data_IF_607005504464
#
_entry.id   IF_607005504464
#
_cell.length_a   1.000
_cell.length_b   1.000
_cell.length_c   1.000
_cell.angle_alpha   90.00
_cell.angle_beta   90.00
_cell.angle_gamma   90.00
#
_symmetry.space_group_name_H-M   'P 1'
#
loop_
_entity.id
_entity.type
_entity.pdbx_description
1 polymer ?
#
# COMPACT_ATOMS: atom_id res chain seq x y z
N UNK A 1 21.03 -10.69 8.81
CA UNK A 1 20.43 -10.21 7.51
C UNK A 1 19.36 -10.47 7.42
N UNK A 2 18.17 -9.94 6.61
CA UNK A 2 16.80 -10.54 6.50
C UNK A 2 16.88 -11.71 5.94
N UNK A 3 17.46 -12.12 5.00
CA UNK A 3 17.30 -13.39 3.84
C UNK A 3 17.53 -14.15 5.31
N UNK A 4 18.58 -14.90 6.01
CA UNK A 4 19.06 -15.57 7.08
C UNK A 4 18.15 -16.59 7.35
N UNK A 5 16.68 -15.75 7.69
CA UNK A 5 15.62 -16.76 7.67
C UNK A 5 15.16 -17.61 7.11
N UNK A 6 15.57 -17.75 5.91
CA UNK A 6 15.45 -18.71 4.91
C UNK A 6 16.64 -19.20 4.36
N UNK A 7 16.69 -20.12 3.54
CA UNK A 7 17.78 -21.51 2.76
C UNK A 7 17.70 -20.47 1.42
N UNK A 8 19.47 -19.75 1.34
CA UNK A 8 19.69 -19.29 0.26
C UNK A 8 21.08 -20.17 -0.19
N UNK A 9 21.16 -19.90 -1.14
CA UNK A 9 22.99 -20.03 -1.61
C UNK A 9 23.83 -18.50 -1.64
N UNK A 10 24.79 -18.99 -0.50
CA UNK A 10 25.50 -17.96 -0.65
C UNK A 10 26.25 -16.69 -1.41
N UNK A 11 26.09 -17.67 -2.87
CA UNK A 11 27.18 -17.49 -4.31
C UNK A 11 26.24 -16.11 -4.38
N UNK A 12 24.78 -16.16 -4.17
CA UNK A 12 23.64 -15.12 -4.73
C UNK A 12 23.60 -13.80 -4.20
N UNK A 13 24.08 -13.30 -3.31
CA UNK A 13 23.82 -12.14 -2.54
C UNK A 13 24.47 -10.95 -3.37
N UNK A 14 25.11 -11.34 -4.46
CA UNK A 14 25.11 -9.78 -5.45
C UNK A 14 23.74 -9.84 -5.88
N UNK A 15 23.05 -11.24 -6.33
CA UNK A 15 21.49 -10.62 -6.54
C UNK A 15 20.68 -9.32 -6.07
N UNK A 16 21.06 -9.53 -4.55
CA UNK A 16 20.51 -8.69 -3.88
C UNK A 16 20.33 -7.22 -4.62
N UNK A 17 21.66 -6.26 -5.17
CA UNK A 17 21.52 -5.13 -5.68
C UNK A 17 21.05 -5.36 -7.01
N UNK A 18 20.09 -6.15 -7.52
CA UNK A 18 18.99 -6.46 -8.82
C UNK A 18 17.15 -5.85 -8.08
N UNK A 19 17.38 -4.96 -6.96
CA UNK A 19 16.15 -4.92 -6.65
C UNK A 19 15.04 -4.02 -7.45
N UNK A 20 14.03 -3.86 -6.74
CA UNK A 20 12.59 -3.22 -7.42
C UNK A 20 12.02 -2.29 -5.80
N UNK A 21 11.99 -0.86 -5.91
CA UNK A 21 11.26 -0.87 -4.81
C UNK A 21 9.91 0.10 -5.48
N UNK A 22 8.64 -0.29 -4.68
CA UNK A 22 7.62 0.40 -4.80
C UNK A 22 6.75 0.19 -3.88
N UNK A 23 5.65 0.17 -3.71
CA UNK A 23 4.87 -0.42 -2.04
C UNK A 23 5.54 -1.52 -1.54
N UNK A 24 6.43 -2.42 -2.27
CA UNK A 24 7.07 -3.34 -1.27
C UNK A 24 8.25 -2.92 -2.06
N UNK A 25 9.51 -3.69 -1.54
CA UNK A 25 10.98 -3.63 -1.87
C UNK A 25 10.66 -4.96 -2.14
N UNK A 26 11.37 -5.05 -3.32
CA UNK A 26 11.61 -6.75 -3.77
C UNK A 26 12.73 -7.12 -4.12
N UNK A 27 13.38 -8.47 -3.69
CA UNK A 27 15.23 -9.10 -3.58
C UNK A 27 14.92 -9.78 -4.27
N UNK A 28 16.18 -10.38 -5.55
CA UNK A 28 15.54 -11.83 -6.14
C UNK A 28 17.10 -12.38 -5.03
N UNK A 29 16.94 -13.63 -5.39
CA UNK A 29 17.92 -14.56 -4.48
C UNK A 29 18.20 -15.94 -5.43
N UNK A 30 19.01 -16.87 -4.89
CA UNK A 30 18.89 -17.89 -5.65
C UNK A 30 18.89 -18.97 -4.28
N UNK A 31 18.60 -20.19 -4.50
CA UNK A 31 18.62 -21.27 -3.79
C UNK A 31 18.26 -22.65 -4.43
N UNK A 32 19.42 -23.63 -4.00
CA UNK A 32 19.85 -24.86 -5.13
C UNK A 32 19.12 -24.46 -6.37
N UNK A 33 19.77 -23.34 -7.03
CA UNK A 33 19.61 -22.93 -8.52
C UNK A 33 18.68 -22.33 -8.70
N UNK A 34 17.51 -22.54 -8.25
CA UNK A 34 16.15 -21.72 -8.46
C UNK A 34 16.22 -20.41 -7.74
N UNK A 35 15.72 -19.00 -8.77
CA UNK A 35 15.57 -18.37 -8.23
C UNK A 35 14.35 -17.73 -7.50
N UNK A 36 14.43 -17.21 -5.89
CA UNK A 36 13.22 -16.95 -5.38
C UNK A 36 13.40 -15.44 -5.22
N UNK A 37 12.02 -15.17 -4.50
CA UNK A 37 12.02 -13.23 -4.28
C UNK A 37 11.65 -13.05 -3.05
N UNK A 38 12.47 -12.58 -2.36
CA UNK A 38 11.91 -11.77 -1.33
C UNK A 38 10.82 -10.73 -1.40
N UNK A 39 9.98 -10.63 -0.66
CA UNK A 39 9.21 -9.22 -0.39
C UNK A 39 9.28 -8.67 0.90
N UNK A 40 9.54 -7.25 0.92
CA UNK A 40 9.85 -6.66 2.00
C UNK A 40 9.33 -5.16 1.72
N UNK A 41 8.58 -5.33 3.24
CA UNK A 41 7.55 -3.59 3.06
C UNK A 41 7.65 -3.40 4.95
N UNK A 42 7.77 -2.08 5.19
CA UNK A 42 7.27 -1.29 6.50
C UNK A 42 6.21 -1.35 7.14
N UNK A 43 5.85 -2.29 8.03
CA UNK A 43 4.72 -2.75 9.00
C UNK A 43 3.67 -1.39 9.33
N UNK A 44 4.53 0.09 9.27
CA UNK A 44 3.41 1.37 9.29
C UNK A 44 2.65 1.49 7.96
N UNK A 45 3.19 0.75 7.30
CA UNK A 45 2.56 1.48 5.32
C UNK A 45 1.45 -0.12 5.02
N UNK A 46 1.96 -1.24 5.86
CA UNK A 46 1.00 -2.18 5.34
C UNK A 46 0.10 -2.93 5.99
N UNK A 47 -1.04 -3.08 5.72
CA UNK A 47 -1.86 -3.85 6.97
C UNK A 47 -1.61 -5.08 7.03
N UNK A 48 -1.19 -5.89 7.85
CA UNK A 48 -1.26 -7.83 8.52
C UNK A 48 -2.27 -8.01 7.92
N UNK A 49 -3.37 -7.86 8.20
CA UNK A 49 -4.26 -8.59 7.37
C UNK A 49 -4.46 -8.94 6.24
N UNK A 50 -4.21 -8.14 5.54
CA UNK A 50 -4.25 -8.04 3.96
C UNK A 50 -3.41 -8.76 3.48
N UNK A 51 -1.83 -8.45 3.86
CA UNK A 51 -0.76 -9.74 3.51
C UNK A 51 -1.26 -11.09 4.05
N UNK A 52 -1.63 -11.10 5.05
CA UNK A 52 -2.60 -12.12 5.49
C UNK A 52 -3.36 -13.21 4.50
N UNK A 53 -4.44 -12.20 4.68
CA UNK A 53 -5.58 -12.44 3.54
C UNK A 53 -4.41 -12.97 2.14
N UNK A 54 -3.58 -12.28 1.18
CA UNK A 54 -3.30 -12.47 0.49
C UNK A 54 -2.66 -14.17 0.14
N UNK A 55 -1.58 -14.31 1.59
CA UNK A 55 -0.72 -15.61 1.47
C UNK A 55 -2.14 -16.68 1.57
N UNK A 56 -3.06 -16.39 1.85
CA UNK A 56 -4.46 -17.37 2.15
C UNK A 56 -4.85 -17.91 0.65
N UNK A 57 -5.23 -16.47 0.05
CA UNK A 57 -5.74 -16.51 -1.18
C UNK A 57 -4.93 -17.20 -2.45
N UNK A 58 -3.59 -16.87 -2.50
CA UNK A 58 -2.52 -17.84 -3.05
C UNK A 58 -2.40 -19.13 -2.91
N UNK A 59 -2.67 -19.19 -1.47
CA UNK A 59 -2.90 -20.86 -1.19
C UNK A 59 -3.63 -21.67 -1.42
N UNK A 60 -4.96 -20.89 -0.82
CA UNK A 60 -6.04 -21.40 -2.14
C UNK A 60 -6.18 -21.50 -3.48
N UNK A 61 -5.56 -20.90 -4.19
CA UNK A 61 -5.26 -20.90 -5.76
C UNK A 61 -4.68 -22.06 -6.11
N UNK A 62 -3.21 -22.47 -5.22
CA UNK A 62 -2.51 -23.87 -5.29
C UNK A 62 -3.18 -24.78 -4.92
N UNK A 63 -3.80 -24.55 -4.15
CA UNK A 63 -4.42 -25.79 -3.86
C UNK A 63 -5.39 -26.30 -4.78
N UNK A 64 -6.01 -25.44 -5.66
CA UNK A 64 -6.85 -25.78 -6.68
C UNK A 64 -6.33 -25.65 -7.87
N UNK A 65 -4.87 -26.31 -7.78
CA UNK A 65 -4.02 -25.72 -9.33
C UNK A 65 -3.85 -24.91 -9.90
N UNK A 66 -4.32 -23.53 -9.83
CA UNK A 66 -4.10 -22.74 -10.69
C UNK A 66 -3.24 -22.30 -10.09
N UNK A 67 -2.06 -21.35 -11.55
CA UNK A 67 -0.77 -21.42 -11.68
C UNK A 67 -0.49 -20.12 -10.96
N UNK A 68 -0.73 -19.73 -9.61
CA UNK A 68 -0.28 -18.63 -9.07
C UNK A 68 0.73 -18.80 -8.61
N UNK A 69 1.87 -17.99 -7.96
CA UNK A 69 3.09 -18.07 -7.46
C UNK A 69 2.75 -18.82 -6.06
N UNK A 70 4.54 -19.33 -5.34
CA UNK A 70 3.87 -20.18 -3.96
C UNK A 70 4.85 -19.42 -2.78
N UNK A 71 4.62 -19.33 -1.95
CA UNK A 71 4.88 -18.86 -0.63
C UNK A 71 6.12 -19.74 -0.45
N UNK A 72 7.11 -19.71 0.01
CA UNK A 72 8.17 -20.42 0.50
C UNK A 72 8.44 -20.29 2.00
N UNK A 73 8.02 -21.08 2.89
CA UNK A 73 8.74 -21.40 4.35
C UNK A 73 9.75 -20.70 4.80
N UNK A 74 10.04 -19.87 6.13
CA UNK A 74 11.22 -19.65 6.59
C UNK A 74 11.81 -21.18 7.30
N UNK A 75 12.72 -20.97 7.67
CA UNK A 75 13.91 -21.97 8.49
C UNK A 75 12.73 -22.51 9.81
N UNK A 76 11.86 -21.58 10.58
CA UNK A 76 10.94 -21.66 11.56
C UNK A 76 9.68 -21.96 10.98
N UNK A 77 9.80 -22.07 9.69
CA UNK A 77 8.05 -22.49 9.36
C UNK A 77 6.95 -21.94 9.26
N UNK A 78 7.47 -20.78 8.97
CA UNK A 78 6.55 -19.31 9.04
C UNK A 78 6.08 -19.04 7.59
N UNK A 79 5.16 -18.32 7.04
CA UNK A 79 5.56 -17.70 5.83
C UNK A 79 5.76 -16.29 5.78
N UNK A 80 5.04 -15.97 6.96
CA UNK A 80 4.90 -14.11 7.07
C UNK A 80 6.08 -13.99 8.58
N UNK A 81 6.73 -12.93 8.37
CA UNK A 81 7.93 -12.51 9.46
C UNK A 81 7.53 -10.61 9.65
N UNK A 82 7.41 -11.29 11.14
CA UNK A 82 7.90 -9.04 11.16
C UNK A 82 9.10 -9.48 11.88
N UNK A 83 10.22 -8.92 10.77
CA UNK A 83 11.08 -8.46 11.19
C UNK A 83 12.14 -7.07 11.93
N UNK A 84 12.48 -7.40 13.06
CA UNK A 84 13.29 -5.81 13.33
C UNK A 84 14.70 -4.88 13.10
N UNK A 85 14.41 -3.88 12.42
CA UNK A 85 15.69 -3.55 11.77
C UNK A 85 16.42 -2.09 12.35
N UNK A 86 17.47 -1.60 12.56
CA UNK A 86 17.89 -0.21 12.67
C UNK A 86 16.82 0.93 12.15
N UNK A 87 15.93 0.28 10.77
CA UNK A 87 15.21 1.51 10.02
C UNK A 87 13.37 1.28 10.67
N UNK A 88 13.01 0.64 11.38
CA UNK A 88 12.20 0.34 11.46
C UNK A 88 11.74 -1.29 11.23
N UNK A 89 10.46 -1.68 12.03
CA UNK A 89 9.67 -2.75 11.73
C UNK A 89 9.09 -3.22 10.14
N UNK A 90 9.59 -4.42 9.80
CA UNK A 90 9.13 -4.81 8.52
C UNK A 90 8.60 -5.86 8.37
N UNK A 91 7.44 -6.24 7.28
CA UNK A 91 7.36 -7.76 7.12
C UNK A 91 7.90 -8.13 5.76
N UNK A 92 8.47 -9.12 6.00
CA UNK A 92 9.15 -10.46 4.85
C UNK A 92 8.51 -11.61 4.69
N UNK A 93 8.43 -11.71 3.42
CA UNK A 93 7.90 -12.81 2.75
C UNK A 93 8.74 -13.28 1.80
N UNK A 94 8.78 -14.71 1.45
CA UNK A 94 9.59 -14.97 0.12
C UNK A 94 8.67 -15.95 -0.51
N UNK A 95 8.66 -15.90 -1.86
CA UNK A 95 7.77 -16.72 -3.30
C UNK A 95 8.53 -17.61 -3.87
N UNK A 96 8.34 -18.52 -4.35
CA UNK A 96 9.44 -18.94 -5.63
C UNK A 96 9.08 -18.00 -7.11
N UNK A 97 9.92 -17.82 -8.07
CA UNK A 97 9.71 -17.42 -9.25
C UNK A 97 8.81 -18.04 -9.68
N UNK A 98 8.19 -17.25 -10.90
CA UNK A 98 6.89 -18.09 -11.43
C UNK A 98 7.64 -18.81 -12.77
N UNK A 99 8.21 -19.61 -13.53
CA UNK A 99 8.58 -19.68 -15.07
C UNK A 99 7.78 -18.62 -16.24
N UNK A 100 8.07 -17.91 -17.50
CA UNK A 100 7.92 -17.19 -18.39
C UNK A 100 8.66 -15.95 -18.45
N UNK A 101 7.99 -15.75 -19.40
CA UNK A 101 8.34 -14.07 -19.33
C UNK A 101 7.56 -12.98 -19.24
N UNK A 102 7.29 -11.67 -19.39
CA UNK A 102 6.15 -11.14 -19.73
C UNK A 102 5.49 -10.96 -20.31
N UNK A 103 4.02 -10.79 -20.19
CA UNK A 103 3.78 -10.57 -21.40
C UNK A 103 3.87 -9.76 -22.57
N UNK A 104 4.39 -8.29 -21.98
CA UNK A 104 4.44 -7.05 -22.84
C UNK A 104 5.98 -7.51 -23.21
N UNK A 105 6.77 -8.24 -22.93
CA UNK A 105 8.05 -9.12 -23.59
C UNK A 105 7.94 -10.15 -24.77
N UNK A 106 6.72 -10.42 -25.92
CA UNK A 106 6.58 -11.37 -26.27
C UNK A 106 4.87 -10.67 -27.15
N UNK A 107 4.85 -11.39 -28.39
CA UNK A 107 4.14 -11.24 -29.43
C UNK A 107 2.99 -11.70 -28.92
N UNK A 108 1.60 -10.32 -28.52
CA UNK A 108 0.44 -10.45 -27.90
C UNK A 108 -0.28 -11.28 -29.28
N UNK A 109 -0.22 -12.73 -29.66
CA UNK A 109 -1.18 -12.91 -30.23
C UNK A 109 -3.05 -13.73 -30.34
N UNK A 110 -3.44 -13.86 -31.32
CA UNK A 110 -4.71 -13.93 -30.84
C UNK A 110 -5.31 -15.46 -29.70
N UNK A 111 -4.33 -16.47 -29.89
CA UNK A 111 -4.22 -17.52 -29.21
C UNK A 111 -3.58 -17.10 -27.82
N UNK A 112 -2.66 -16.45 -27.43
CA UNK A 112 -2.03 -15.89 -26.26
C UNK A 112 -3.64 -14.79 -25.35
N UNK A 113 -4.12 -14.39 -26.16
CA UNK A 113 -5.50 -13.92 -25.69
C UNK A 113 -6.07 -14.57 -25.63
N UNK A 114 -6.33 -15.79 -25.88
CA UNK A 114 -7.49 -16.71 -25.83
C UNK A 114 -7.49 -17.65 -24.52
N UNK A 115 -5.98 -17.47 -24.62
CA UNK A 115 -5.25 -18.61 -23.05
C UNK A 115 -5.44 -17.49 -21.87
N UNK A 116 -4.84 -16.35 -22.65
CA UNK A 116 -5.45 -15.33 -21.39
C UNK A 116 -6.51 -14.85 -20.52
N UNK A 117 -7.50 -14.90 -21.37
CA UNK A 117 -8.95 -15.14 -21.31
C UNK A 117 -9.72 -16.51 -20.38
N UNK A 118 -9.40 -17.35 -20.78
CA UNK A 118 -9.17 -18.84 -20.26
C UNK A 118 -8.61 -18.81 -18.30
N UNK A 119 -7.70 -17.77 -18.79
CA UNK A 119 -6.59 -18.04 -17.07
C UNK A 119 -8.13 -17.02 -16.27
N UNK A 120 -8.37 -16.18 -16.97
CA UNK A 120 -8.76 -15.36 -15.90
C UNK A 120 -10.23 -15.55 -16.04
N UNK A 121 -10.96 -16.12 -16.52
CA UNK A 121 -12.54 -16.95 -16.42
C UNK A 121 -11.96 -18.18 -15.41
N UNK A 122 -11.01 -18.60 -15.46
CA UNK A 122 -10.89 -19.65 -14.32
C UNK A 122 -10.15 -19.20 -12.92
N UNK A 123 -9.97 -17.98 -12.56
CA UNK A 123 -9.13 -17.08 -11.88
C UNK A 123 -10.85 -16.84 -11.08
N UNK A 124 -11.62 -16.08 -11.57
CA UNK A 124 -12.89 -15.45 -11.73
C UNK A 124 -13.59 -16.67 -10.90
N UNK A 125 -14.09 -17.45 -11.52
CA UNK A 125 -14.76 -19.16 -10.98
C UNK A 125 -14.22 -19.43 -9.70
N UNK A 126 -12.54 -19.37 -9.42
CA UNK A 126 -12.04 -19.73 -8.02
C UNK A 126 -12.32 -18.65 -7.21
N UNK A 127 -12.17 -17.56 -7.10
CA UNK A 127 -12.36 -16.58 -6.20
C UNK A 127 -13.73 -16.29 -6.21
N UNK A 128 -14.31 -16.47 -6.32
CA UNK A 128 -16.13 -16.96 -6.51
C UNK A 128 -16.58 -18.20 -5.14
N UNK A 129 -15.54 -18.91 -5.49
CA UNK A 129 -15.87 -19.78 -4.66
C UNK A 129 -15.13 -19.81 -3.44
N UNK A 130 -14.09 -18.95 -3.35
CA UNK A 130 -13.22 -18.90 -2.14
C UNK A 130 -13.96 -17.96 -1.05
N UNK A 131 -14.11 -18.69 0.34
CA UNK A 131 -14.54 -18.07 1.24
C UNK A 131 -13.13 -17.95 2.17
N UNK A 132 -12.68 -16.95 2.85
CA UNK A 132 -12.01 -16.87 3.74
C UNK A 132 -12.38 -17.11 5.18
N UNK A 133 -10.86 -17.61 5.58
CA UNK A 133 -11.09 -18.35 6.80
C UNK A 133 -11.19 -17.77 8.10
N UNK A 134 -10.73 -16.43 7.99
CA UNK A 134 -9.49 -15.52 9.13
C UNK A 134 -10.04 -14.37 8.87
N UNK A 135 -9.02 -13.79 7.57
CA UNK A 135 -9.67 -12.38 7.46
C UNK A 135 -10.10 -12.05 5.82
N UNK A 136 -10.69 -11.19 6.06
CA UNK A 136 -10.73 -10.34 4.79
C UNK A 136 -10.22 -9.07 4.35
N UNK A 137 -9.88 -9.31 3.27
CA UNK A 137 -8.77 -8.24 2.21
C UNK A 137 -10.11 -7.03 2.56
N UNK A 138 -9.14 -5.95 2.14
CA UNK A 138 -9.75 -4.53 2.19
C UNK A 138 -10.86 -4.77 0.57
N UNK A 139 -12.15 -3.97 0.94
CA UNK A 139 -12.63 -3.69 -0.22
C UNK A 139 -12.70 -2.61 -0.85
N UNK A 140 -12.95 -2.64 -1.90
CA UNK A 140 -12.87 -0.81 -3.01
C UNK A 140 -13.73 -0.06 -1.85
N UNK A 141 -14.24 -0.20 -1.13
CA UNK A 141 -14.91 0.84 -0.03
C UNK A 141 -13.90 0.92 1.18
N UNK A 142 -13.30 0.01 1.65
CA UNK A 142 -12.36 0.14 2.74
C UNK A 142 -11.04 0.79 1.98
N UNK A 143 -10.80 0.67 0.94
CA UNK A 143 -9.60 1.15 -0.50
C UNK A 143 -9.94 2.91 0.24
N UNK A 144 -11.25 3.06 -0.39
CA UNK A 144 -11.58 4.76 -0.40
C UNK A 144 -11.41 5.43 0.57
N UNK A 145 -12.28 4.72 1.67
CA UNK A 145 -11.97 5.09 2.95
C UNK A 145 -10.55 5.42 3.81
N UNK A 146 -9.51 3.92 3.18
CA UNK A 146 -8.38 4.73 3.40
C UNK A 146 -7.63 5.59 2.92
N UNK A 147 -7.95 5.66 1.25
CA UNK A 147 -7.52 6.76 0.90
C UNK A 147 -8.05 8.41 0.85
N UNK A 148 -9.18 8.25 1.32
CA UNK A 148 -9.80 9.59 2.45
C UNK A 148 -9.21 9.98 3.42
N UNK A 149 -8.41 8.70 4.19
CA UNK A 149 -8.59 9.04 5.10
C UNK A 149 -6.59 9.69 5.36
N UNK A 150 -5.84 9.05 4.56
CA UNK A 150 -4.25 9.67 4.21
C UNK A 150 -4.27 10.79 3.56
N UNK A 151 -5.21 10.92 2.50
CA UNK A 151 -5.14 12.44 1.97
C UNK A 151 -6.26 13.48 2.98
N UNK A 152 -6.49 13.19 3.71
CA UNK A 152 -7.07 14.26 4.98
C UNK A 152 -5.93 14.95 5.67
N UNK A 153 -4.52 13.85 5.82
CA UNK A 153 -3.88 14.45 6.66
C UNK A 153 -2.92 15.86 5.72
N UNK A 154 -3.26 17.29 6.85
CA UNK A 154 -2.45 18.21 6.16
C UNK A 154 -1.15 18.41 7.02
N UNK A 155 0.05 18.33 6.22
CA UNK A 155 1.14 18.15 6.68
C UNK A 155 1.78 19.82 7.41
N UNK A 156 0.78 20.80 7.97
CA UNK A 156 1.29 22.01 8.14
C UNK A 156 1.98 22.15 9.79
N UNK A 157 3.01 23.05 9.76
CA UNK A 157 3.98 23.05 10.52
C UNK A 157 4.22 24.66 11.52
N UNK A 158 3.72 24.98 12.50
CA UNK A 158 3.54 26.57 13.15
C UNK A 158 5.31 26.85 13.58
N UNK A 159 5.62 27.50 13.31
CA UNK A 159 7.19 28.60 13.49
C UNK A 159 7.06 29.38 15.01
N UNK A 160 7.25 29.04 16.08
CA UNK A 160 6.68 30.06 17.10
C UNK A 160 7.78 31.02 16.77
N UNK A 161 8.89 30.99 16.20
CA UNK A 161 9.78 32.17 16.21
C UNK A 161 9.82 33.12 15.02
N UNK A 162 9.60 32.35 14.00
CA UNK A 162 8.96 33.28 13.08
C UNK A 162 7.71 33.78 12.98
N UNK A 163 6.48 33.05 13.50
CA UNK A 163 5.44 33.50 13.49
C UNK A 163 4.91 33.25 11.77
N UNK A 164 5.03 32.05 11.46
CA UNK A 164 4.98 31.43 10.10
C UNK A 164 4.32 29.73 10.15
N UNK A 165 3.21 29.47 9.02
CA UNK A 165 2.78 28.32 9.09
C UNK A 165 3.88 27.62 7.66
N UNK A 166 4.29 26.66 7.87
CA UNK A 166 5.62 25.94 6.56
C UNK A 166 4.44 24.71 6.19
N UNK A 167 4.19 24.56 4.94
CA UNK A 167 3.69 23.55 4.40
C UNK A 167 4.66 22.40 3.71
N UNK A 168 4.55 21.18 3.59
CA UNK A 168 5.42 20.31 3.31
C UNK A 168 4.34 19.21 2.39
N UNK A 169 5.18 18.10 2.38
CA UNK A 169 4.29 16.98 1.84
C UNK A 169 3.63 17.15 0.83
N UNK A 170 3.68 17.57 -0.65
CA UNK A 170 3.19 17.91 -1.39
C UNK A 170 3.25 16.95 -2.51
N UNK A 171 4.00 15.60 -2.26
CA UNK A 171 3.75 14.63 -3.43
C UNK A 171 2.86 13.70 -3.83
N UNK A 172 1.53 13.67 -3.01
CA UNK A 172 -0.11 13.80 -3.18
C UNK A 172 -0.64 14.75 -3.68
N UNK A 173 0.14 16.08 -3.97
CA UNK A 173 -0.96 16.96 -4.43
C UNK A 173 -1.71 16.77 -5.90
N UNK A 174 -2.68 17.09 -5.85
CA UNK A 174 -3.96 16.89 -7.02
C UNK A 174 -4.48 18.21 -7.52
N UNK A 175 -5.27 18.22 -8.53
CA UNK A 175 -6.54 19.31 -9.07
C UNK A 175 -7.75 18.48 -8.09
N UNK A 176 -8.31 19.52 -7.46
CA UNK A 176 -9.91 19.41 -7.15
C UNK A 176 -10.26 20.73 -6.94
N UNK A 177 -11.03 20.93 -6.45
CA UNK A 177 -12.01 21.82 -5.50
C UNK A 177 -11.37 22.30 -4.69
N UNK A 178 -11.22 23.79 -4.07
CA UNK A 178 -10.08 24.74 -3.21
C UNK A 178 -11.55 23.90 -1.83
N UNK A 179 -12.73 23.82 -1.98
CA UNK A 179 -13.72 23.62 -1.10
C UNK A 179 -13.27 22.34 -0.29
N UNK A 180 -12.40 21.20 -1.62
CA UNK A 180 -11.71 20.14 -0.61
C UNK A 180 -10.65 20.24 0.66
N UNK A 181 -10.25 21.46 0.08
CA UNK A 181 -8.75 21.83 1.30
C UNK A 181 -9.34 22.17 2.51
N UNK A 182 -10.39 22.98 1.93
CA UNK A 182 -11.35 23.67 3.26
C UNK A 182 -11.80 23.36 4.56
N UNK A 183 -12.71 22.06 3.24
CA UNK A 183 -13.08 21.46 4.59
C UNK A 183 -12.30 20.03 5.10
N UNK A 184 -10.99 20.00 4.62
CA UNK A 184 -9.89 18.75 5.32
C UNK A 184 -9.53 20.48 6.32
N UNK A 185 -8.96 21.25 6.34
CA UNK A 185 -8.39 21.76 7.35
C UNK A 185 -9.10 22.15 8.84
N UNK A 186 -10.43 22.87 8.53
CA UNK A 186 -11.70 22.31 9.33
C UNK A 186 -12.15 21.29 10.08
N UNK A 187 -11.64 20.53 9.18
CA UNK A 187 -12.22 18.57 9.93
C UNK A 187 -10.96 18.59 10.98
N UNK A 188 -9.61 18.56 10.30
CA UNK A 188 -8.13 18.73 11.59
C UNK A 188 -8.37 19.75 12.44
N UNK A 189 -8.87 20.74 12.55
CA UNK A 189 -9.22 21.89 13.68
C UNK A 189 -10.06 21.49 14.75
N UNK A 190 -11.48 20.73 14.04
CA UNK A 190 -12.55 20.34 14.77
C UNK A 190 -11.69 19.07 15.71
N UNK A 191 -11.22 18.00 14.95
CA UNK A 191 -10.67 16.70 15.53
C UNK A 191 -9.48 16.91 16.38
N UNK A 192 -8.33 18.23 16.51
CA UNK A 192 -7.50 18.03 17.33
C UNK A 192 -7.49 18.98 18.77
N UNK A 193 -8.95 18.78 18.74
CA UNK A 193 -9.47 18.89 20.54
C UNK A 193 -9.06 20.05 21.52
N UNK A 194 -7.92 21.36 20.37
CA UNK A 194 -7.36 22.24 20.76
C UNK A 194 -8.66 23.49 21.11
N UNK A 195 -9.84 23.73 20.54
CA UNK A 195 -10.77 25.07 20.40
C UNK A 195 -11.94 24.05 20.97
N UNK A 196 -12.14 25.07 22.47
CA UNK A 196 -13.75 24.77 23.31
C UNK A 196 -15.04 25.50 21.89
N UNK A 197 -14.40 26.19 21.09
CA UNK A 197 -15.51 26.60 20.10
C UNK A 197 -14.70 26.88 18.97
N UNK A 198 -15.56 25.67 18.24
CA UNK A 198 -15.81 25.85 17.04
C UNK A 198 -16.04 26.80 15.75
N UNK A 199 -16.97 27.48 16.33
CA UNK A 199 -17.72 28.61 15.52
C UNK A 199 -16.84 29.69 15.21
N UNK A 200 -16.42 29.80 16.81
CA UNK A 200 -15.18 31.30 16.48
C UNK A 200 -14.27 31.01 15.50
N UNK A 201 -13.43 29.20 15.44
CA UNK A 201 -12.47 28.99 14.55
C UNK A 201 -12.72 29.00 13.21
N UNK A 202 -13.70 28.53 13.12
CA UNK A 202 -14.83 28.62 11.57
C UNK A 202 -14.39 30.32 11.36
N UNK A 203 -14.91 30.82 11.75
CA UNK A 203 -15.24 32.56 11.44
C UNK A 203 -13.58 32.96 11.27
N UNK A 204 -12.53 32.77 12.18
CA UNK A 204 -11.22 33.50 12.05
C UNK A 204 -10.52 32.65 10.82
N UNK A 205 -11.03 31.19 10.18
CA UNK A 205 -10.66 30.96 9.50
C UNK A 205 -10.67 31.52 8.44
N UNK A 206 -12.09 31.28 7.72
CA UNK A 206 -12.50 32.60 6.76
C UNK A 206 -12.48 33.28 6.71
N UNK A 207 -11.88 34.25 7.87
CA UNK A 207 -11.59 35.77 7.65
C UNK A 207 -10.37 35.78 6.79
N UNK A 208 -9.12 35.11 7.65
CA UNK A 208 -7.81 34.97 7.14
C UNK A 208 -7.74 34.40 5.89
N UNK A 209 -8.47 33.17 5.29
CA UNK A 209 -8.66 33.00 3.94
C UNK A 209 -9.08 34.04 2.56
N UNK A 210 -10.32 34.89 3.32
CA UNK A 210 -10.67 35.95 2.56
C UNK A 210 -9.57 36.93 2.49
N UNK A 211 -8.55 37.09 3.49
CA UNK A 211 -7.26 38.13 3.01
C UNK A 211 -7.03 37.96 1.66
N UNK A 212 -6.63 36.88 1.20
CA UNK A 212 -5.72 35.75 0.11
C UNK A 212 -6.92 35.43 -1.24
N UNK A 213 -7.64 35.09 -0.97
CA UNK A 213 -8.54 34.39 -1.45
C UNK A 213 -10.03 34.72 -1.47
N UNK A 214 -11.04 35.23 -2.57
CA UNK A 214 -12.47 35.54 -2.64
C UNK A 214 -13.27 34.18 -2.45
N UNK A 215 -13.89 33.79 -1.84
CA UNK A 215 -14.96 32.79 -1.29
C UNK A 215 -16.37 33.17 -0.99
N UNK A 216 -17.35 32.65 -2.08
CA UNK A 216 -18.52 32.83 -1.36
C UNK A 216 -19.05 32.83 -0.53
N UNK A 217 -20.13 33.17 0.04
CA UNK A 217 -20.78 32.53 1.42
C UNK A 217 -21.57 31.53 1.05
N UNK A 218 -22.46 31.02 -0.22
CA UNK A 218 -22.65 29.88 -0.18
C UNK A 218 -21.82 28.59 0.11
N UNK A 219 -20.90 29.18 -0.15
CA UNK A 219 -19.28 28.02 0.62
C UNK A 219 -18.99 27.62 1.81
N UNK A 220 -19.56 29.26 2.72
CA UNK A 220 -19.12 28.55 4.18
C UNK A 220 -20.43 28.75 4.84
N UNK A 221 -21.68 28.38 4.34
CA UNK A 221 -22.56 28.47 5.62
C UNK A 221 -23.43 26.83 5.66
N UNK A 222 -22.32 25.81 4.46
CA UNK A 222 -22.73 24.56 4.79
C UNK A 222 -21.79 23.72 5.77
#
# INVERSE_FOLDING_TARGET
MVLENWEYDPSSLDLLNYYRISSNAVYPFMYNGQVRILRFCPCNEKDKSNIIGELEFIRYLYSKGYPALHTVKSKNNQELLQVHTPWGDYFAFVFERVAGIQLGETDYTCDICRKHGKYLGRLHKLSSEYKPPNTMRHSYEDVLIWAERELLNFNIFYDNTADTLNIIDFDDAMYHWYIMDICQALDSIMNDGCCADFSSMNACFFEGYREEFDVSDDIVAN
#
